data_IF_598928554406
#
_entry.id   IF_598928554406
#
_cell.length_a   1.000
_cell.length_b   1.000
_cell.length_c   1.000
_cell.angle_alpha   90.00
_cell.angle_beta   90.00
_cell.angle_gamma   90.00
#
_symmetry.space_group_name_H-M   'P 1'
#
loop_
_entity.id
_entity.type
_entity.pdbx_description
1 polymer ?
#
# COMPACT_ATOMS: atom_id res chain seq x y z
N UNK A 1 -16.06 1.64 14.15
CA UNK A 1 -14.37 2.16 14.28
C UNK A 1 -14.03 0.59 14.11
N UNK A 2 -12.62 0.45 13.39
CA UNK A 2 -11.76 -0.85 13.23
C UNK A 2 -10.56 -0.53 13.42
N UNK A 3 -10.08 -1.19 14.10
CA UNK A 3 -8.36 -1.20 14.53
C UNK A 3 -7.90 -2.66 14.75
N UNK A 4 -6.85 -2.80 13.53
CA UNK A 4 -6.53 -3.63 13.07
C UNK A 4 -4.97 -3.72 13.13
N UNK A 5 -4.06 -5.03 13.63
CA UNK A 5 -2.54 -4.42 14.01
C UNK A 5 -2.33 -6.25 13.69
N UNK A 6 -1.03 -6.36 12.90
CA UNK A 6 -0.64 -7.48 12.66
C UNK A 6 1.26 -6.94 13.05
N UNK A 7 2.04 -8.19 13.44
CA UNK A 7 3.32 -8.41 13.86
C UNK A 7 4.15 -9.47 12.89
N UNK A 8 4.85 -9.29 12.46
CA UNK A 8 5.52 -10.04 11.22
C UNK A 8 4.68 -10.96 10.34
N UNK A 9 3.70 -10.24 9.71
CA UNK A 9 3.09 -10.78 9.18
C UNK A 9 3.62 -11.29 7.45
N UNK A 10 3.17 -12.59 7.20
CA UNK A 10 3.67 -12.95 5.80
C UNK A 10 3.38 -12.28 4.65
N UNK A 11 3.48 -11.07 4.32
CA UNK A 11 2.72 -10.57 2.76
C UNK A 11 3.30 -11.00 1.34
N UNK A 12 4.39 -11.85 1.55
CA UNK A 12 4.90 -12.31 0.29
C UNK A 12 3.92 -13.37 -0.62
N UNK A 13 2.98 -13.96 0.28
CA UNK A 13 2.20 -15.22 -0.59
C UNK A 13 0.78 -14.87 -1.12
N UNK A 14 0.22 -13.61 -1.15
CA UNK A 14 -0.55 -13.12 -1.81
C UNK A 14 -0.97 -12.36 -2.97
N UNK A 15 0.43 -12.06 -3.28
CA UNK A 15 0.36 -11.73 -4.96
C UNK A 15 0.25 -12.27 -6.07
N UNK A 16 0.49 -13.16 -5.74
CA UNK A 16 1.07 -14.59 -6.98
C UNK A 16 0.03 -14.65 -8.30
N UNK A 17 -1.38 -13.65 -8.03
CA UNK A 17 -2.56 -13.95 -9.37
C UNK A 17 -2.70 -13.15 -10.21
N UNK A 18 -1.50 -12.11 -10.52
CA UNK A 18 -1.73 -10.64 -11.95
C UNK A 18 -0.59 -10.76 -12.55
N UNK A 19 -1.04 -11.30 -13.52
CA UNK A 19 0.15 -11.40 -14.63
C UNK A 19 -0.53 -10.27 -16.06
N UNK A 20 0.16 -9.06 -15.20
CA UNK A 20 -0.42 -8.10 -16.50
C UNK A 20 0.90 -8.31 -17.40
N UNK A 21 0.30 -8.55 -19.04
CA UNK A 21 1.46 -8.75 -20.10
C UNK A 21 1.80 -7.29 -20.29
N UNK A 22 2.80 -6.88 -20.14
CA UNK A 22 3.48 -5.94 -20.40
C UNK A 22 4.60 -6.35 -21.85
N UNK A 23 3.73 -5.64 -22.90
CA UNK A 23 4.19 -6.02 -24.35
C UNK A 23 4.84 -4.64 -24.87
N UNK A 24 4.88 -3.51 -23.79
CA UNK A 24 4.64 -2.14 -24.97
C UNK A 24 4.82 -1.14 -23.98
N UNK A 25 4.93 -1.30 -22.52
CA UNK A 25 4.72 -0.10 -21.24
C UNK A 25 6.34 0.40 -20.92
N UNK A 26 6.96 0.92 -21.61
CA UNK A 26 8.24 1.80 -20.67
C UNK A 26 8.47 2.14 -18.94
N UNK A 27 6.81 2.06 -18.57
CA UNK A 27 6.56 2.23 -16.85
C UNK A 27 6.01 1.49 -16.41
N UNK A 28 6.19 1.80 -14.79
CA UNK A 28 5.88 1.05 -14.24
C UNK A 28 4.30 0.12 -14.13
N UNK A 29 3.57 -0.40 -13.60
CA UNK A 29 2.35 -1.19 -13.49
C UNK A 29 2.09 -0.83 -12.54
N UNK A 30 0.43 0.05 -12.04
CA UNK A 30 -0.09 -0.45 -10.94
C UNK A 30 -0.68 -1.79 -10.84
N UNK A 31 -0.18 -2.53 -9.70
CA UNK A 31 -1.03 -3.93 -9.08
C UNK A 31 -2.46 -3.53 -8.44
N UNK A 32 -3.55 -4.13 -8.57
CA UNK A 32 -4.64 -4.01 -7.64
C UNK A 32 -3.79 -4.87 -6.23
N UNK A 33 -3.92 -4.53 -5.04
CA UNK A 33 -3.79 -4.94 -3.97
C UNK A 33 -5.00 -5.75 -3.66
N UNK A 34 -4.19 -7.05 -3.08
CA UNK A 34 -4.58 -8.29 -2.91
C UNK A 34 -4.86 -8.54 -1.24
N UNK A 35 -3.74 -8.45 -0.67
CA UNK A 35 -3.61 -8.84 0.57
C UNK A 35 -5.41 -7.97 1.64
N UNK A 36 -5.89 -9.10 2.19
CA UNK A 36 -6.99 -8.61 2.93
C UNK A 36 -6.30 -7.21 4.22
N UNK A 37 -5.26 -7.29 4.39
CA UNK A 37 -5.02 -6.26 5.47
C UNK A 37 -5.35 -5.05 5.03
N UNK A 38 -4.71 -4.54 3.58
CA UNK A 38 -5.04 -3.73 3.16
C UNK A 38 -5.99 -3.30 2.27
N UNK A 39 -7.00 -4.24 1.63
CA UNK A 39 -8.06 -3.91 1.29
C UNK A 39 -9.36 -3.25 2.33
N UNK A 40 -9.21 -3.91 3.28
CA UNK A 40 -9.93 -3.23 4.06
C UNK A 40 -10.24 -1.59 4.12
N UNK A 41 -11.10 -1.04 4.00
CA UNK A 41 -10.99 0.57 3.88
C UNK A 41 -10.31 1.10 2.60
N UNK A 42 -10.28 0.50 2.09
CA UNK A 42 -9.44 0.88 0.71
C UNK A 42 -9.72 2.32 -0.12
N UNK A 43 -11.52 2.66 0.35
CA UNK A 43 -12.13 3.08 -0.30
C UNK A 43 -11.89 4.43 0.15
N UNK A 44 -11.15 4.44 1.35
CA UNK A 44 -10.96 5.71 2.27
C UNK A 44 -9.64 5.89 1.78
N UNK A 45 -9.01 5.58 0.64
CA UNK A 45 -7.83 6.34 -0.04
C UNK A 45 -7.97 6.46 -1.58
N UNK A 46 -9.53 6.03 -1.76
CA UNK A 46 -10.09 6.54 -3.32
C UNK A 46 -9.40 8.24 -3.17
N UNK A 47 -8.49 8.54 -4.68
CA UNK A 47 -8.39 9.72 -4.84
C UNK A 47 -7.92 9.88 -6.39
N UNK A 48 -8.46 10.92 -6.86
CA UNK A 48 -8.07 11.43 -8.03
C UNK A 48 -6.86 10.44 -9.03
N UNK A 49 -5.87 11.15 -8.02
CA UNK A 49 -4.08 10.16 -7.82
C UNK A 49 -4.08 9.89 -7.13
N UNK A 50 -3.28 7.93 -7.98
CA UNK A 50 -2.51 7.48 -6.84
C UNK A 50 -1.60 7.78 -5.60
N UNK A 51 -2.02 8.10 -4.45
CA UNK A 51 -1.35 8.85 -4.14
C UNK A 51 -0.54 7.99 -2.63
N UNK A 52 -1.07 6.91 -2.52
CA UNK A 52 -0.59 5.35 -1.54
C UNK A 52 -0.55 4.03 -2.30
N UNK A 53 0.33 3.70 -2.75
CA UNK A 53 1.06 2.41 -2.99
C UNK A 53 1.51 1.10 -1.61
N UNK A 54 0.59 0.40 -1.37
CA UNK A 54 0.35 -0.40 -0.21
C UNK A 54 1.68 -1.59 -0.86
N UNK A 55 2.23 -1.90 -1.73
CA UNK A 55 3.46 -2.55 -2.49
C UNK A 55 4.72 -1.90 -1.73
N UNK A 56 4.89 -0.85 -1.07
CA UNK A 56 5.80 -0.12 -0.69
C UNK A 56 5.95 -0.87 0.98
N UNK A 57 4.63 -1.85 1.10
CA UNK A 57 4.90 -2.48 2.68
C UNK A 57 5.50 -3.78 2.36
N UNK A 58 5.82 -4.33 2.25
CA UNK A 58 6.78 -5.94 1.98
C UNK A 58 6.72 -6.76 2.68
N UNK A 59 7.36 -6.64 3.76
CA UNK A 59 8.53 -7.49 4.94
C UNK A 59 7.98 -6.51 6.15
N UNK A 60 6.59 -6.07 6.41
CA UNK A 60 6.71 -5.33 7.44
C UNK A 60 6.91 -6.46 8.97
N UNK A 61 7.64 -5.60 10.07
CA UNK A 61 7.88 -6.61 11.46
C UNK A 61 6.69 -5.91 12.28
N UNK A 62 6.17 -4.94 11.74
CA UNK A 62 4.75 -4.61 12.47
C UNK A 62 3.87 -3.53 11.83
N UNK A 63 2.87 -3.72 11.30
CA UNK A 63 1.52 -3.16 10.56
C UNK A 63 0.71 -2.75 11.59
N UNK A 64 -0.20 -1.72 11.40
CA UNK A 64 -1.55 -1.32 12.28
C UNK A 64 -2.11 -0.24 11.89
N UNK A 65 -3.39 -0.29 11.39
CA UNK A 65 -4.47 0.37 10.57
C UNK A 65 -5.95 0.69 11.72
N UNK A 66 -6.33 1.87 11.80
CA UNK A 66 -7.36 2.41 12.03
C UNK A 66 -8.04 3.00 11.07
N UNK A 67 -9.52 2.73 11.07
CA UNK A 67 -10.49 2.84 10.47
C UNK A 67 -11.89 3.51 10.68
N UNK A 68 -11.78 4.54 10.79
CA UNK A 68 -13.56 5.18 11.66
C UNK A 68 -14.16 5.63 10.43
N UNK A 69 -15.60 5.18 10.18
CA UNK A 69 -16.21 5.80 9.21
C UNK A 69 -17.81 6.18 10.16
N UNK A 70 -17.93 7.92 10.49
CA UNK A 70 -18.79 8.38 11.41
C UNK A 70 -19.58 8.85 9.75
N UNK A 71 -20.82 9.30 10.10
CA UNK A 71 -22.03 9.86 9.66
C UNK A 71 -21.54 11.26 8.88
N UNK A 72 -20.96 12.41 9.71
CA UNK A 72 -20.44 13.56 8.89
C UNK A 72 -18.09 13.55 8.69
N UNK A 73 -17.87 12.19 8.77
CA UNK A 73 -16.49 12.52 8.95
C UNK A 73 -16.01 11.01 8.73
N UNK A 74 -15.19 10.40 7.67
CA UNK A 74 -14.05 9.57 8.18
C UNK A 74 -12.82 9.83 8.22
N UNK A 75 -12.17 8.78 9.05
CA UNK A 75 -10.97 9.12 9.31
C UNK A 75 -9.70 7.52 8.93
N UNK A 76 -8.80 7.33 8.21
CA UNK A 76 -8.13 6.83 7.94
C UNK A 76 -6.73 6.57 8.27
N UNK A 77 -6.33 5.86 9.09
CA UNK A 77 -4.54 5.58 9.77
C UNK A 77 -4.34 4.47 9.44
N UNK A 78 -3.02 4.36 8.86
CA UNK A 78 -2.03 3.05 8.26
C UNK A 78 -0.97 3.41 8.85
N UNK A 79 -0.17 2.53 9.26
CA UNK A 79 1.54 3.15 9.90
C UNK A 79 2.21 0.95 9.78
N UNK A 80 3.41 1.08 9.39
CA UNK A 80 3.89 0.35 8.88
C UNK A 80 5.24 0.05 9.24
N UNK A 81 6.39 -0.30 9.65
CA UNK A 81 7.50 -0.90 10.03
C UNK A 81 8.40 -1.73 8.69
N UNK A 82 8.77 -1.23 8.18
CA UNK A 82 9.33 -2.58 7.07
C UNK A 82 11.01 -3.10 7.16
N UNK A 83 11.06 -3.93 7.23
CA UNK A 83 12.72 -4.58 6.67
C UNK A 83 12.74 -4.42 5.29
N UNK A 84 12.36 -4.60 4.45
CA UNK A 84 12.81 -4.34 3.14
C UNK A 84 11.53 -3.77 2.45
N UNK A 85 11.82 -2.87 1.83
CA UNK A 85 10.85 -1.82 1.28
C UNK A 85 11.24 -1.63 -0.14
N UNK A 86 10.52 -2.30 -1.23
CA UNK A 86 10.56 -2.24 -2.73
C UNK A 86 10.62 -0.84 -3.28
N UNK A 87 11.34 0.05 -3.93
CA UNK A 87 11.04 1.21 -4.48
C UNK A 87 11.23 0.91 -5.85
N UNK A 88 10.44 1.69 -6.70
CA UNK A 88 10.23 1.88 -8.24
C UNK A 88 10.83 3.67 -8.25
N UNK A 89 11.73 3.73 -9.32
CA UNK A 89 12.28 5.16 -10.18
C UNK A 89 11.72 5.12 -11.24
N UNK A 90 10.54 5.63 -11.68
CA UNK A 90 10.46 5.76 -13.26
C UNK A 90 11.04 6.82 -13.90
N UNK A 91 11.53 6.65 -15.00
CA UNK A 91 12.76 7.30 -16.11
C UNK A 91 11.78 7.70 -16.87
N UNK A 92 12.18 8.63 -17.68
CA UNK A 92 12.03 8.86 -19.13
C UNK A 92 11.59 7.32 -19.95
N UNK A 93 12.38 6.74 -20.23
CA UNK A 93 12.62 5.55 -20.53
C UNK A 93 12.46 4.10 -20.04
N UNK A 94 12.52 3.99 -18.83
CA UNK A 94 12.45 2.75 -18.19
C UNK A 94 12.09 2.67 -16.64
N UNK A 95 11.57 1.93 -16.02
CA UNK A 95 11.41 1.81 -14.32
C UNK A 95 12.35 1.19 -13.47
N UNK A 96 12.91 1.41 -13.03
CA UNK A 96 13.99 1.29 -11.89
C UNK A 96 13.84 0.91 -10.58
N UNK A 97 13.57 -0.62 -10.78
CA UNK A 97 13.50 -1.18 -9.39
C UNK A 97 14.45 -1.46 -8.49
N UNK A 98 14.50 -1.49 -7.19
CA UNK A 98 15.01 -1.52 -6.20
C UNK A 98 14.56 -2.02 -4.74
N UNK A 99 15.53 -2.52 -4.17
CA UNK A 99 14.93 -2.95 -3.04
C UNK A 99 16.02 -2.09 -1.63
N UNK A 100 15.29 -1.63 -0.95
CA UNK A 100 15.75 -0.71 0.14
C UNK A 100 15.20 -1.35 1.38
N UNK A 101 16.06 -0.92 2.33
CA UNK A 101 16.33 -1.23 3.86
C UNK A 101 15.15 -0.79 4.59
N UNK A 102 15.15 -0.89 5.98
CA UNK A 102 14.06 -0.70 6.91
C UNK A 102 13.81 0.52 6.68
N UNK A 103 12.43 0.81 6.45
CA UNK A 103 11.73 2.33 6.56
C UNK A 103 10.74 2.19 6.96
N UNK A 104 9.58 3.45 7.20
CA UNK A 104 8.41 3.39 8.11
C UNK A 104 7.69 4.08 7.40
N UNK A 105 6.26 3.33 7.01
CA UNK A 105 5.71 3.95 6.05
C UNK A 105 4.23 4.58 6.76
N UNK A 106 3.86 5.40 6.62
CA UNK A 106 2.23 5.97 7.33
C UNK A 106 1.55 6.80 6.74
N UNK A 107 0.59 7.06 6.44
CA UNK A 107 -0.95 7.31 5.54
C UNK A 107 -1.48 7.87 7.05
N UNK A 108 -1.96 8.96 6.86
CA UNK A 108 -3.14 9.55 7.32
C UNK A 108 -4.54 10.41 6.40
N UNK A 109 -5.50 10.37 6.44
CA UNK A 109 -6.49 11.05 6.11
C UNK A 109 -7.70 11.24 6.80
N UNK A 110 -8.20 12.53 6.61
CA UNK A 110 -8.99 13.18 7.55
C UNK A 110 -9.95 12.90 5.75
N UNK A 111 -11.81 13.05 6.05
CA UNK A 111 -12.86 13.47 4.99
C UNK A 111 -13.85 13.79 6.30
N UNK A 112 -13.99 15.17 5.80
CA UNK A 112 -15.45 15.32 6.02
C UNK A 112 -16.80 15.53 4.99
N UNK A 113 -17.84 14.54 4.93
CA UNK A 113 -18.52 14.79 4.03
C UNK A 113 -19.96 15.53 4.30
#
# INVERSE_FOLDING_TARGET
MSIEATINPDFSQVESDVTKIDINSPTAINYPEQRPFFNRGVDALDFEINVFNSRSINDPSFASKILNQGRKSRLYLLTAFDNETPYLVPTEFESFRGIGTNSFNSVFRYQNF
#
